data_IF_819465104230
#
_entry.id   IF_819465104230
#
_cell.length_a   1.000
_cell.length_b   1.000
_cell.length_c   1.000
_cell.angle_alpha   90.00
_cell.angle_beta   90.00
_cell.angle_gamma   90.00
#
_symmetry.space_group_name_H-M   'P 1'
#
loop_
_entity.id
_entity.type
_entity.pdbx_description
1 polymer ?
#
# COMPACT_ATOMS: atom_id res chain seq x y z
N UNK A 1 -15.62 -0.21 -15.30
CA UNK A 1 -14.07 -0.75 -14.96
C UNK A 1 -13.82 -0.05 -13.55
N UNK A 2 -13.07 -1.11 -13.00
CA UNK A 2 -12.82 -0.60 -11.31
C UNK A 2 -11.35 0.02 -11.89
N UNK A 3 -11.12 0.99 -10.73
CA UNK A 3 -10.04 1.81 -10.88
C UNK A 3 -9.13 0.69 -10.52
N UNK A 4 -7.80 0.52 -10.62
CA UNK A 4 -7.31 0.00 -10.06
C UNK A 4 -6.29 0.32 -9.37
N UNK A 5 -6.16 1.33 -9.01
CA UNK A 5 -5.41 2.05 -8.14
C UNK A 5 -6.53 2.61 -6.35
N UNK A 6 -7.54 2.53 -7.09
CA UNK A 6 -8.96 2.55 -5.82
C UNK A 6 -8.93 1.22 -5.34
N UNK A 7 -8.49 0.13 -6.07
CA UNK A 7 -8.63 -1.21 -5.44
C UNK A 7 -7.50 -1.13 -4.94
N UNK A 8 -6.32 -0.69 -5.27
CA UNK A 8 -4.38 -0.85 -4.22
C UNK A 8 -4.63 -0.22 -3.07
N UNK A 9 -5.41 0.77 -2.89
CA UNK A 9 -5.42 1.42 -1.75
C UNK A 9 -6.67 0.71 -0.80
N UNK A 10 -7.65 0.47 -1.47
CA UNK A 10 -8.10 -0.54 -0.46
C UNK A 10 -7.69 -1.38 0.33
N UNK A 11 -6.77 -2.55 -0.61
CA UNK A 11 -6.16 -3.18 -0.20
C UNK A 11 -4.78 -3.40 1.09
N UNK A 12 -4.44 -1.64 0.54
CA UNK A 12 -3.03 -1.48 1.65
C UNK A 12 -3.57 -0.77 2.47
N UNK A 13 -5.10 -0.56 2.66
CA UNK A 13 -5.99 -0.12 3.97
C UNK A 13 -6.32 -0.94 4.79
N UNK A 14 -6.68 -2.45 4.09
CA UNK A 14 -7.31 -3.59 5.08
C UNK A 14 -5.63 -4.14 5.67
N UNK A 15 -4.74 -3.91 4.88
CA UNK A 15 -3.48 -4.25 5.07
C UNK A 15 -2.82 -3.99 6.72
N UNK A 16 -3.25 -2.60 6.62
CA UNK A 16 -2.88 -1.41 7.60
C UNK A 16 -3.69 -1.99 8.64
N UNK A 17 -4.92 -2.13 8.58
CA UNK A 17 -6.30 -2.87 9.64
C UNK A 17 -5.43 -3.79 10.15
N UNK A 18 -4.95 -4.52 9.62
CA UNK A 18 -4.59 -6.02 10.21
C UNK A 18 -3.04 -5.44 11.09
N UNK A 19 -2.29 -4.98 10.58
CA UNK A 19 -1.12 -4.68 11.41
C UNK A 19 -1.04 -4.03 12.80
N UNK A 20 -2.07 -2.91 12.54
CA UNK A 20 -2.60 -1.68 13.62
C UNK A 20 -3.30 -2.75 14.61
N UNK A 21 -3.99 -3.86 14.22
CA UNK A 21 -5.30 -5.15 14.97
C UNK A 21 -6.18 -3.99 15.18
N UNK A 22 -6.87 -2.73 14.12
CA UNK A 22 -8.07 -2.11 13.93
C UNK A 22 -7.84 -0.85 13.08
N UNK A 23 -9.36 -0.30 12.43
CA UNK A 23 -9.70 0.27 11.95
C UNK A 23 -9.93 1.99 12.29
N UNK A 24 -9.57 2.18 13.28
CA UNK A 24 -9.64 3.63 14.35
C UNK A 24 -8.50 4.57 13.80
N UNK A 25 -7.65 3.69 13.70
CA UNK A 25 -6.45 4.54 13.30
C UNK A 25 -6.63 4.54 11.66
N UNK A 26 -6.70 3.51 11.00
CA UNK A 26 -6.38 3.88 9.47
C UNK A 26 -7.83 4.75 8.91
N UNK A 27 -8.88 4.38 9.57
CA UNK A 27 -9.88 5.08 8.79
C UNK A 27 -10.14 6.80 8.70
N UNK A 28 -8.64 7.37 9.59
CA UNK A 28 -8.92 8.90 9.88
C UNK A 28 -7.93 9.08 8.81
N UNK A 29 -6.85 8.12 7.83
CA UNK A 29 -5.40 8.09 7.64
C UNK A 29 -5.95 8.81 6.38
N UNK A 30 -5.56 10.24 5.92
CA UNK A 30 -5.99 10.63 4.32
C UNK A 30 -4.94 9.78 2.89
N UNK A 31 -5.46 9.61 1.98
CA UNK A 31 -4.64 8.58 1.01
C UNK A 31 -3.22 9.72 0.96
N UNK A 32 -3.36 10.72 0.54
CA UNK A 32 -2.32 11.82 0.10
C UNK A 32 -1.43 12.06 1.67
N UNK A 33 -1.58 11.46 2.95
CA UNK A 33 -1.07 11.93 3.96
C UNK A 33 0.32 10.87 4.22
N UNK A 34 1.42 11.56 4.55
CA UNK A 34 2.25 10.80 4.72
C UNK A 34 2.44 10.09 5.69
N UNK A 35 2.33 8.59 5.71
CA UNK A 35 1.76 7.58 6.82
C UNK A 35 2.94 7.85 8.12
N UNK A 36 4.06 8.29 7.63
CA UNK A 36 5.15 8.88 9.02
C UNK A 36 4.59 9.91 9.89
N UNK A 37 4.30 10.67 9.25
CA UNK A 37 3.89 12.23 9.79
C UNK A 37 2.02 11.75 10.38
N UNK A 38 1.38 10.82 9.93
CA UNK A 38 0.25 10.22 10.59
C UNK A 38 0.65 9.33 11.64
N UNK A 39 1.59 9.10 12.05
CA UNK A 39 1.88 8.11 13.35
C UNK A 39 2.12 6.86 13.19
N UNK A 40 2.29 6.13 11.92
CA UNK A 40 2.17 5.19 11.61
C UNK A 40 4.21 5.10 11.82
N UNK A 41 4.69 3.98 12.70
CA UNK A 41 5.90 3.57 13.08
C UNK A 41 6.58 3.00 12.13
N UNK A 42 8.10 3.59 11.96
CA UNK A 42 8.98 2.98 11.28
C UNK A 42 8.56 1.14 11.03
N UNK A 43 8.53 0.20 11.97
CA UNK A 43 8.01 -1.04 12.23
C UNK A 43 7.33 -0.98 11.51
N UNK A 44 6.04 -0.65 11.73
CA UNK A 44 5.04 -0.83 11.09
C UNK A 44 4.47 -0.56 9.47
N UNK A 45 5.23 0.57 9.13
CA UNK A 45 5.56 0.78 7.53
C UNK A 45 6.08 -0.99 7.39
N UNK A 46 7.75 -0.89 7.71
CA UNK A 46 8.19 -2.07 7.22
C UNK A 46 7.60 -3.74 7.20
N UNK A 47 6.63 -3.78 8.47
CA UNK A 47 5.20 -4.85 7.98
C UNK A 47 4.49 -4.36 6.96
N UNK A 48 3.90 -3.65 6.73
CA UNK A 48 3.38 -2.98 5.80
C UNK A 48 3.81 -3.79 4.15
N UNK A 49 5.14 -2.92 4.06
CA UNK A 49 5.88 -3.49 2.78
C UNK A 49 5.72 -5.12 2.61
N UNK A 50 6.08 -5.92 3.71
CA UNK A 50 6.42 -7.22 3.75
C UNK A 50 4.93 -7.93 2.97
N UNK A 51 3.44 -6.79 4.28
CA UNK A 51 2.59 -7.44 3.44
C UNK A 51 2.19 -7.41 2.42
N UNK A 52 2.61 -5.94 2.14
CA UNK A 52 2.13 -5.74 0.28
C UNK A 52 3.15 -6.77 -0.18
N UNK A 53 3.80 -7.35 -0.28
CA UNK A 53 4.82 -7.98 -1.45
C UNK A 53 3.76 -9.47 -1.43
N UNK A 54 3.74 -10.25 -0.24
CA UNK A 54 2.59 -11.19 -0.17
C UNK A 54 1.25 -11.02 -0.58
N UNK A 55 0.35 -9.66 -0.04
CA UNK A 55 -1.26 -9.60 -0.52
C UNK A 55 -0.87 -9.42 -2.07
N UNK A 56 0.57 -8.70 -2.72
CA UNK A 56 -0.22 -8.00 -4.60
C UNK A 56 0.85 -9.41 -5.26
N UNK A 57 1.51 -10.11 -4.67
CA UNK A 57 2.67 -11.07 -5.36
C UNK A 57 3.75 -10.13 -6.28
N UNK A 58 4.33 -9.45 -5.11
CA UNK A 58 5.32 -8.55 -6.10
C UNK A 58 6.71 -8.36 -5.14
N UNK A 59 7.78 -8.45 -5.45
CA UNK A 59 8.94 -8.00 -4.45
C UNK A 59 9.70 -6.47 -4.72
N UNK A 60 9.95 -5.65 -3.80
CA UNK A 60 10.26 -4.89 -3.60
C UNK A 60 11.48 -4.39 -4.15
N UNK A 61 12.23 -3.65 -5.14
CA UNK A 61 13.02 -3.42 -5.37
C UNK A 61 14.01 -2.69 -4.75
N UNK A 62 15.55 -3.15 -4.09
CA UNK A 62 16.09 -2.26 -3.58
C UNK A 62 16.75 -0.89 -3.86
N UNK A 63 15.90 -0.48 -5.23
CA UNK A 63 15.98 0.84 -5.88
C UNK A 63 14.64 2.16 -4.85
N UNK A 64 14.12 1.50 -4.58
CA UNK A 64 13.00 1.68 -3.99
C UNK A 64 12.71 3.36 -3.67
N UNK A 65 12.19 4.45 -4.10
CA UNK A 65 12.74 5.38 -3.70
C UNK A 65 12.06 5.84 -2.46
N UNK A 66 12.25 6.56 -1.65
CA UNK A 66 11.17 6.49 -0.23
C UNK A 66 10.10 7.50 -0.23
N UNK A 67 10.25 8.19 -1.57
CA UNK A 67 9.32 9.42 -1.39
C UNK A 67 7.75 7.85 -1.99
N UNK A 68 8.19 6.99 -2.56
CA UNK A 68 6.81 5.89 -3.33
C UNK A 68 6.08 5.60 -1.87
N UNK A 69 7.19 5.33 -0.47
CA UNK A 69 7.01 4.80 0.22
C UNK A 69 5.90 5.72 1.40
N UNK A 70 5.99 6.90 1.25
CA UNK A 70 5.08 8.08 1.99
C UNK A 70 3.90 7.91 2.33
N UNK A 71 2.78 7.27 1.09
CA UNK A 71 1.47 7.77 1.01
C UNK A 71 1.12 6.65 0.70
N UNK A 72 -0.29 6.43 0.70
CA UNK A 72 -1.19 5.05 0.50
C UNK A 72 -1.15 5.23 -0.99
N UNK A 73 -1.02 6.45 -1.25
CA UNK A 73 -1.61 6.85 -3.01
C UNK A 73 -0.53 6.49 -4.02
N UNK A 74 0.81 6.32 -3.34
CA UNK A 74 2.06 6.47 -3.84
C UNK A 74 2.53 4.81 -4.07
N UNK A 75 2.27 4.25 -2.87
CA UNK A 75 2.46 2.93 -2.66
C UNK A 75 0.99 2.19 -3.66
N UNK A 76 -0.05 2.36 -3.96
CA UNK A 76 -1.15 2.35 -4.49
C UNK A 76 -0.65 2.60 -6.27
N UNK A 77 -0.01 3.71 -6.58
CA UNK A 77 0.41 4.46 -7.93
C UNK A 77 1.66 3.13 -8.31
N UNK A 78 2.57 2.76 -7.10
CA UNK A 78 3.68 1.71 -7.43
C UNK A 78 3.26 0.33 -7.67
N UNK A 79 2.02 -0.10 -7.05
CA UNK A 79 1.24 -1.95 -7.32
C UNK A 79 0.48 -2.12 -8.80
N UNK A 80 0.04 -0.57 -8.97
CA UNK A 80 -0.23 -0.71 -10.28
C UNK A 80 0.59 -0.52 -11.34
N UNK A 81 1.82 -0.29 -11.41
CA UNK A 81 2.92 0.08 -12.51
C UNK A 81 3.27 -0.99 -12.37
N UNK A 82 3.11 -2.16 -11.49
CA UNK A 82 4.39 -3.52 -11.78
C UNK A 82 2.89 -4.34 -11.62
N UNK A 83 1.79 -4.08 -12.02
CA UNK A 83 1.26 -4.30 -12.56
C UNK A 83 -0.10 -5.91 -12.01
N UNK A 84 0.86 -5.36 -10.50
CA UNK A 84 0.26 -6.71 -9.54
C UNK A 84 -1.47 -6.38 -9.25
N UNK A 85 -2.27 -5.08 -9.42
CA UNK A 85 -3.59 -4.79 -9.47
C UNK A 85 -3.83 -4.89 -11.26
N UNK A 86 -4.17 -5.82 -11.54
CA UNK A 86 -4.73 -6.38 -12.80
C UNK A 86 -3.99 -7.06 -13.93
N UNK A 87 -4.09 -8.13 -13.39
CA UNK A 87 -3.59 -9.46 -14.12
C UNK A 87 -5.13 -10.30 -14.83
N UNK A 88 -5.97 -9.65 -14.86
CA UNK A 88 -6.86 -10.13 -15.81
C UNK A 88 -7.37 -9.67 -17.30
N UNK A 89 -6.13 -10.89 -18.16
CA UNK A 89 -6.34 -10.39 -19.43
C UNK A 89 -4.89 -10.11 -20.59
N UNK A 90 -4.20 -11.17 -20.78
CA UNK A 90 -2.59 -11.22 -21.59
C UNK A 90 -2.37 -12.02 -22.47
N UNK A 91 -2.57 -12.72 -22.71
CA UNK A 91 -2.52 -14.18 -23.82
C UNK A 91 -1.10 -15.10 -22.76
#
# INVERSE_FOLDING_TARGET
MSDPRAEARLRIRALLVDIFGGDRFVSGVPDTASLREAGVPSTALVSLLVAMEDAFGFEWDDEVRPEVLRTIDSLAGHVVETGAVGTAGGR
#
